data_IF_061154394105
#
_entry.id   IF_061154394105
#
_cell.length_a   1.000
_cell.length_b   1.000
_cell.length_c   1.000
_cell.angle_alpha   90.00
_cell.angle_beta   90.00
_cell.angle_gamma   90.00
#
_symmetry.space_group_name_H-M   'P 1'
#
loop_
_entity.id
_entity.type
_entity.pdbx_description
1 polymer ?
#
# COMPACT_ATOMS: atom_id res chain seq x y z
N UNK A 1 7.53 18.22 6.90
CA UNK A 1 7.74 17.33 8.06
C UNK A 1 8.99 16.41 6.28
N UNK A 2 9.53 15.62 6.89
CA UNK A 2 9.90 14.51 6.92
C UNK A 2 9.55 13.25 6.45
N UNK A 3 8.74 12.62 5.87
CA UNK A 3 8.46 11.35 5.04
C UNK A 3 9.95 10.20 4.58
N UNK A 4 9.49 8.84 5.13
CA UNK A 4 10.65 8.27 4.70
C UNK A 4 10.35 6.94 4.50
N UNK A 5 9.04 6.38 4.98
CA UNK A 5 8.07 5.27 4.51
C UNK A 5 7.80 5.55 3.23
N UNK A 6 7.89 4.39 2.33
CA UNK A 6 7.80 3.94 0.91
C UNK A 6 6.37 4.78 0.46
N UNK A 7 5.00 4.24 1.46
CA UNK A 7 3.61 4.50 1.66
C UNK A 7 3.72 6.65 1.09
N UNK A 8 4.42 6.76 2.34
CA UNK A 8 4.28 8.21 2.27
C UNK A 8 5.06 8.88 1.40
N UNK A 9 6.19 8.48 0.80
CA UNK A 9 7.08 9.39 0.05
C UNK A 9 6.24 9.04 -1.42
N UNK A 10 5.63 7.74 -1.53
CA UNK A 10 4.78 8.05 -2.54
C UNK A 10 3.90 8.79 -3.11
N UNK A 11 2.34 8.83 -1.60
CA UNK A 11 1.77 10.23 -1.75
C UNK A 11 2.43 11.17 -1.75
N UNK A 12 3.32 11.52 -0.91
CA UNK A 12 3.75 13.09 -1.17
C UNK A 12 3.96 13.59 -2.77
N UNK A 13 4.89 12.18 -3.43
CA UNK A 13 5.63 12.97 -4.53
C UNK A 13 5.10 11.89 -5.85
N UNK A 14 4.76 11.03 -5.79
CA UNK A 14 4.38 9.46 -6.97
C UNK A 14 5.95 9.25 -7.02
N UNK A 15 6.73 9.31 -6.47
CA UNK A 15 7.52 8.54 -6.18
C UNK A 15 8.12 6.68 -5.71
N UNK A 16 8.27 5.81 -6.52
CA UNK A 16 8.30 4.34 -5.81
C UNK A 16 9.35 3.80 -6.08
N UNK A 17 10.22 2.97 -5.53
CA UNK A 17 11.62 2.33 -5.56
C UNK A 17 10.94 0.71 -5.81
N UNK A 18 11.53 -0.03 -6.88
CA UNK A 18 11.69 -1.64 -6.74
C UNK A 18 12.00 -2.28 -5.28
N UNK A 19 13.00 -1.27 -4.75
CA UNK A 19 13.83 -1.68 -3.51
C UNK A 19 12.69 -1.79 -2.27
N UNK A 20 11.39 -1.03 -2.45
CA UNK A 20 11.29 -0.75 -1.51
C UNK A 20 10.14 -1.97 -1.02
N UNK A 21 10.16 -3.51 -1.75
CA UNK A 21 9.17 -4.58 -1.62
C UNK A 21 10.65 -5.69 -1.03
N UNK A 22 11.96 -5.02 -0.50
CA UNK A 22 12.81 -6.11 -0.46
C UNK A 22 13.47 -5.88 1.32
N UNK A 23 12.20 -5.10 1.87
CA UNK A 23 11.90 -4.39 3.70
C UNK A 23 13.75 -4.69 4.15
N UNK A 24 14.40 -3.12 3.20
CA UNK A 24 15.96 -2.71 4.12
C UNK A 24 15.63 -2.33 5.41
N UNK A 25 16.33 -2.61 6.04
CA UNK A 25 16.45 -1.39 7.49
C UNK A 25 16.61 -0.25 7.15
N UNK A 26 17.18 0.05 6.47
CA UNK A 26 17.42 1.77 5.79
C UNK A 26 16.12 1.86 5.07
N UNK A 27 15.66 3.06 4.83
CA UNK A 27 14.82 3.61 3.54
C UNK A 27 15.55 4.04 2.92
N UNK A 28 14.91 3.80 1.62
CA UNK A 28 15.81 3.97 0.09
C UNK A 28 15.49 5.47 0.02
N UNK A 29 14.40 6.02 0.23
CA UNK A 29 14.14 7.26 -0.31
C UNK A 29 13.37 8.00 0.89
N UNK A 30 13.46 9.25 0.90
CA UNK A 30 12.60 10.32 1.45
C UNK A 30 12.37 11.68 1.13
N UNK A 31 11.32 12.56 1.89
CA UNK A 31 10.76 13.45 0.93
C UNK A 31 10.71 14.45 2.10
N UNK A 32 11.49 15.69 2.10
CA UNK A 32 11.21 16.50 2.70
C UNK A 32 9.79 17.46 2.13
N UNK A 33 8.89 17.69 3.00
CA UNK A 33 7.79 18.70 2.95
C UNK A 33 7.52 19.79 3.66
N UNK A 34 8.00 21.06 2.88
CA UNK A 34 7.75 22.64 3.89
C UNK A 34 6.46 22.87 4.89
N UNK A 35 5.87 23.60 5.55
CA UNK A 35 4.84 23.60 5.80
C UNK A 35 4.12 24.72 5.28
N UNK A 36 4.90 26.01 4.52
CA UNK A 36 5.06 26.37 3.51
C UNK A 36 4.77 26.36 2.12
N UNK A 37 4.05 27.12 1.40
CA UNK A 37 3.77 26.16 -0.14
C UNK A 37 5.09 26.94 -0.92
N UNK A 38 5.76 28.30 -0.56
CA UNK A 38 6.86 29.01 -1.27
C UNK A 38 8.34 28.10 -1.36
N UNK A 39 8.63 27.14 0.13
CA UNK A 39 9.76 26.04 -0.18
C UNK A 39 9.63 25.49 -0.69
N UNK A 40 11.08 24.97 -1.36
CA UNK A 40 10.90 24.14 -2.04
C UNK A 40 10.70 22.26 -1.21
N UNK A 41 9.67 21.45 -2.11
CA UNK A 41 9.65 20.39 -1.91
C UNK A 41 11.09 19.54 -2.14
N UNK A 42 11.52 18.50 -1.38
CA UNK A 42 12.78 18.23 -1.54
C UNK A 42 13.19 16.73 -1.94
N UNK A 43 13.07 15.98 -2.76
CA UNK A 43 12.98 14.42 -2.91
C UNK A 43 14.35 13.74 -2.88
N UNK A 44 14.54 12.78 -1.82
CA UNK A 44 15.75 12.54 -1.29
C UNK A 44 16.45 11.27 -1.76
N UNK A 45 17.29 11.07 -2.78
CA UNK A 45 17.25 9.48 -3.61
C UNK A 45 18.82 9.34 -3.45
N UNK A 46 18.81 7.40 -3.68
CA UNK A 46 20.39 7.20 -4.07
C UNK A 46 20.77 8.02 -5.33
N UNK A 47 22.07 8.66 -5.16
CA UNK A 47 22.70 8.89 -6.30
C UNK A 47 22.62 8.20 -8.16
N UNK A 48 22.38 7.10 -7.86
CA UNK A 48 21.73 5.37 -8.60
C UNK A 48 21.01 6.10 -9.29
N UNK A 49 19.29 6.49 -8.25
CA UNK A 49 18.09 6.93 -8.83
C UNK A 49 17.98 7.31 -9.49
N UNK A 50 18.58 8.74 -9.65
CA UNK A 50 18.45 9.82 -10.20
C UNK A 50 17.91 10.09 -11.80
N UNK A 51 17.99 9.06 -12.14
CA UNK A 51 17.14 9.11 -13.27
C UNK A 51 15.89 8.41 -13.65
N UNK A 52 14.94 7.51 -12.28
CA UNK A 52 13.90 7.04 -12.10
C UNK A 52 13.01 7.87 -11.95
N UNK A 53 13.19 9.30 -11.61
CA UNK A 53 11.95 10.27 -11.58
C UNK A 53 11.36 10.56 -13.66
N UNK A 54 12.66 10.51 -14.11
CA UNK A 54 12.59 10.76 -15.78
C UNK A 54 11.67 9.39 -16.47
N UNK A 55 12.18 8.30 -15.60
CA UNK A 55 11.54 6.86 -16.36
C UNK A 55 10.45 6.75 -15.85
N UNK A 56 10.17 6.81 -14.86
CA UNK A 56 8.81 7.20 -14.32
C UNK A 56 7.61 7.81 -14.64
N UNK A 57 8.15 9.20 -15.20
CA UNK A 57 7.22 10.09 -16.21
C UNK A 57 6.94 9.66 -17.20
N UNK A 58 8.60 8.99 -17.94
CA UNK A 58 7.79 8.65 -19.44
C UNK A 58 6.64 7.49 -19.43
N UNK A 59 6.76 6.48 -18.46
CA UNK A 59 5.81 5.51 -18.15
C UNK A 59 4.63 5.97 -17.80
N UNK A 60 4.35 7.26 -17.50
CA UNK A 60 3.04 7.84 -17.36
C UNK A 60 2.80 8.03 -16.02
N UNK A 61 3.63 7.89 -15.05
CA UNK A 61 3.44 7.83 -13.47
C UNK A 61 4.40 8.99 -12.98
N UNK A 62 3.83 10.67 -13.20
CA UNK A 62 4.71 11.93 -12.68
C UNK A 62 4.98 11.70 -11.53
N UNK A 63 6.14 12.03 -11.17
CA UNK A 63 7.33 12.51 -10.00
C UNK A 63 7.35 13.94 -9.88
N UNK A 64 6.67 14.18 -8.88
CA UNK A 64 6.77 15.57 -8.02
C UNK A 64 7.60 15.83 -7.12
N UNK A 65 8.62 16.94 -7.59
CA UNK A 65 9.71 17.85 -6.36
C UNK A 65 10.04 18.88 -7.29
N UNK A 66 10.73 19.83 -6.16
CA UNK A 66 11.47 21.00 -7.02
C UNK A 66 12.90 20.86 -6.71
N UNK A 67 13.18 20.10 -6.49
CA UNK A 67 15.10 19.83 -5.92
C UNK A 67 15.28 18.30 -5.29
N UNK A 68 16.24 17.78 -5.63
CA UNK A 68 16.71 16.45 -5.68
C UNK A 68 17.78 16.82 -3.85
N UNK A 69 17.81 15.90 -3.63
CA UNK A 69 19.03 16.03 -2.69
C UNK A 69 19.55 14.61 -2.75
N UNK A 70 20.81 14.01 -2.52
CA UNK A 70 21.22 12.51 -3.18
C UNK A 70 21.92 11.77 -2.10
N UNK A 71 22.19 11.03 -1.86
CA UNK A 71 23.44 9.85 -1.34
C UNK A 71 24.34 9.13 -1.85
N UNK A 72 25.15 8.42 -1.77
CA UNK A 72 25.91 7.22 -1.90
C UNK A 72 25.18 6.07 -1.23
N UNK A 73 24.24 4.91 -2.09
CA UNK A 73 23.60 3.52 -1.44
C UNK A 73 24.31 2.63 -2.13
N UNK A 74 24.94 2.53 -3.02
CA UNK A 74 25.82 1.21 -3.77
C UNK A 74 26.64 2.30 -4.98
N UNK A 75 28.13 2.02 -4.06
CA UNK A 75 29.30 2.56 -5.21
C UNK A 75 29.55 2.18 -6.89
N UNK A 76 28.34 2.23 -7.53
CA UNK A 76 28.23 2.06 -8.74
C UNK A 76 29.08 2.82 -9.27
N UNK A 77 28.58 4.24 -9.17
CA UNK A 77 29.45 5.27 -9.65
C UNK A 77 30.78 5.57 -9.87
N UNK A 78 31.80 4.85 -9.11
CA UNK A 78 32.78 4.80 -9.08
C UNK A 78 33.43 3.79 -10.43
N UNK A 79 32.69 3.42 -11.06
CA UNK A 79 33.41 2.36 -12.03
C UNK A 79 33.38 3.02 -13.68
N UNK A 80 32.21 3.84 -13.79
CA UNK A 80 31.67 4.51 -14.93
C UNK A 80 32.66 5.61 -15.27
N UNK A 81 34.02 5.06 -15.67
CA UNK A 81 34.56 6.20 -16.69
C UNK A 81 33.65 6.45 -18.03
N UNK A 82 33.59 7.70 -18.44
CA UNK A 82 33.26 8.26 -19.52
C UNK A 82 33.09 7.34 -20.79
N UNK A 83 34.62 7.01 -20.86
CA UNK A 83 35.70 5.77 -21.69
C UNK A 83 34.96 4.89 -22.06
N UNK A 84 34.23 4.29 -20.92
CA UNK A 84 33.85 2.49 -20.45
C UNK A 84 32.06 2.24 -21.24
N UNK A 85 31.36 3.78 -21.17
CA UNK A 85 29.75 3.74 -21.66
C UNK A 85 29.74 3.50 -22.99
N UNK A 86 29.62 1.98 -23.01
CA UNK A 86 29.44 1.07 -24.32
C UNK A 86 27.40 1.26 -24.18
N UNK A 87 26.95 1.56 -23.42
CA UNK A 87 25.32 2.42 -22.95
C UNK A 87 25.62 3.78 -23.30
N UNK A 88 25.75 4.05 -24.17
CA UNK A 88 25.17 5.56 -24.93
C UNK A 88 23.33 5.16 -24.55
N UNK A 89 23.43 6.25 -23.45
CA UNK A 89 21.67 6.61 -23.10
C UNK A 89 21.13 7.49 -24.14
N UNK A 90 19.77 7.06 -25.11
CA UNK A 90 19.49 8.30 -25.79
C UNK A 90 19.64 9.51 -25.69
N UNK A 91 19.84 10.64 -26.66
CA UNK A 91 20.27 11.87 -26.62
C UNK A 91 19.00 12.51 -25.83
N UNK A 92 18.03 12.12 -25.94
CA UNK A 92 17.06 12.83 -25.17
C UNK A 92 16.50 12.58 -24.06
N UNK A 93 16.82 11.62 -23.31
CA UNK A 93 17.36 10.79 -21.99
C UNK A 93 18.13 11.81 -21.27
N UNK A 94 19.69 11.95 -21.89
CA UNK A 94 20.59 12.51 -21.71
C UNK A 94 19.93 13.81 -21.18
N UNK A 95 19.80 14.76 -22.32
CA UNK A 95 18.92 16.12 -21.83
C UNK A 95 18.03 15.94 -20.63
N UNK A 96 17.10 15.50 -20.77
CA UNK A 96 16.08 15.08 -19.64
C UNK A 96 16.85 15.35 -18.26
N UNK A 97 18.19 14.16 -18.14
CA UNK A 97 19.05 14.17 -16.97
C UNK A 97 19.56 15.40 -16.66
N UNK A 98 20.02 16.21 -17.65
CA UNK A 98 20.79 17.14 -17.51
C UNK A 98 20.18 18.11 -16.67
N UNK A 99 18.71 18.46 -16.80
CA UNK A 99 17.77 19.30 -16.59
C UNK A 99 17.83 18.45 -15.37
N UNK A 100 17.60 17.40 -14.88
CA UNK A 100 17.47 16.98 -12.91
C UNK A 100 18.98 17.21 -12.08
N UNK A 101 19.88 16.86 -13.07
CA UNK A 101 21.22 17.18 -12.57
C UNK A 101 21.03 18.46 -11.56
N UNK A 102 20.48 19.53 -12.57
CA UNK A 102 20.34 21.04 -12.06
C UNK A 102 19.51 21.38 -10.85
N UNK A 103 18.73 20.47 -10.87
CA UNK A 103 17.93 20.53 -9.47
C UNK A 103 18.53 19.63 -8.58
N UNK A 104 19.68 19.20 -8.06
CA UNK A 104 20.39 18.68 -7.32
C UNK A 104 20.67 19.74 -5.94
N UNK A 105 20.29 19.57 -5.20
CA UNK A 105 20.44 20.35 -4.34
C UNK A 105 21.83 20.17 -3.06
N UNK A 106 23.13 20.48 -2.61
CA UNK A 106 24.15 20.44 -2.27
C UNK A 106 25.33 19.39 -3.32
N UNK A 107 25.78 18.47 -2.09
CA UNK A 107 26.68 17.51 -3.22
C UNK A 107 25.99 15.56 -2.42
N UNK A 108 26.43 15.16 -3.07
CA UNK A 108 25.82 13.60 -3.13
C UNK A 108 26.69 13.37 -1.18
N UNK A 109 25.39 12.98 -0.27
CA UNK A 109 26.03 12.51 1.10
C UNK A 109 26.71 10.72 1.09
N UNK A 110 27.15 10.29 2.14
CA UNK A 110 27.57 9.09 2.22
C UNK A 110 26.79 8.44 2.48
N UNK A 111 25.26 8.35 3.05
CA UNK A 111 24.23 7.74 3.12
C UNK A 111 22.70 8.86 3.68
N UNK A 112 21.80 8.09 3.48
CA UNK A 112 20.65 9.09 4.04
C UNK A 112 20.04 9.73 4.71
N UNK A 113 20.77 9.45 6.03
CA UNK A 113 20.73 10.25 7.19
C UNK A 113 21.28 11.31 7.48
N UNK A 114 22.78 11.45 6.35
CA UNK A 114 23.49 12.34 6.15
C UNK A 114 22.59 13.40 4.88
N UNK A 115 22.46 12.91 4.16
CA UNK A 115 21.33 13.62 3.23
C UNK A 115 19.99 14.22 3.81
N UNK A 116 19.51 13.65 5.09
CA UNK A 116 18.50 14.36 5.16
C UNK A 116 19.23 14.98 5.93
N UNK A 117 19.66 14.97 6.72
CA UNK A 117 20.32 16.11 7.83
C UNK A 117 21.28 17.25 7.13
N UNK A 118 21.40 17.23 6.12
CA UNK A 118 22.05 18.31 5.21
C UNK A 118 21.15 18.72 4.59
N UNK A 119 20.06 18.41 4.36
CA UNK A 119 18.64 19.06 3.86
C UNK A 119 18.34 19.34 4.78
N UNK A 120 18.24 19.39 5.98
CA UNK A 120 17.18 19.78 6.56
C UNK A 120 17.95 21.05 7.24
N UNK A 121 19.14 21.07 6.92
CA UNK A 121 20.17 22.06 7.76
C UNK A 121 19.94 23.27 6.63
N UNK A 122 19.86 22.92 5.53
CA UNK A 122 19.52 24.20 4.33
C UNK A 122 18.18 24.79 4.47
N UNK A 123 17.13 23.80 4.75
CA UNK A 123 15.70 24.08 4.77
C UNK A 123 15.11 24.65 5.30
N UNK A 124 15.51 24.03 7.00
CA UNK A 124 14.62 24.64 8.15
C UNK A 124 15.55 25.12 9.27
N UNK A 125 15.20 25.98 10.03
CA UNK A 125 15.92 26.78 10.85
C UNK A 125 15.73 25.77 12.06
N UNK A 126 16.85 26.20 12.99
CA UNK A 126 17.16 24.81 14.15
C UNK A 126 15.90 25.56 15.41
N UNK A 127 15.27 26.67 15.11
CA UNK A 127 13.71 26.46 15.91
C UNK A 127 12.70 26.25 15.47
N UNK A 128 12.78 25.17 14.55
CA UNK A 128 11.42 25.05 14.12
C UNK A 128 11.62 23.05 14.50
N UNK A 129 10.54 22.95 14.64
CA UNK A 129 10.17 21.31 14.90
C UNK A 129 9.82 20.79 13.60
N UNK A 130 10.83 19.37 13.34
CA UNK A 130 10.07 18.74 12.33
C UNK A 130 9.79 17.70 12.69
N UNK A 131 8.63 16.91 11.69
CA UNK A 131 7.95 15.97 11.81
C UNK A 131 7.75 14.89 10.85
N UNK A 132 8.18 13.57 11.51
CA UNK A 132 9.02 12.61 10.83
C UNK A 132 7.60 11.52 10.46
N UNK A 133 7.67 10.21 10.25
CA UNK A 133 6.84 9.77 9.61
C UNK A 133 7.62 8.25 10.11
N UNK A 134 8.63 8.11 10.87
CA UNK A 134 9.48 7.07 11.25
C UNK A 134 10.40 7.76 12.72
N UNK A 135 9.87 7.35 13.11
CA UNK A 135 10.63 7.66 14.22
C UNK A 135 12.12 7.10 14.66
N UNK A 136 12.05 6.45 14.13
CA UNK A 136 14.21 5.32 13.80
C UNK A 136 14.98 6.53 13.01
N UNK A 137 14.13 6.82 12.05
CA UNK A 137 14.90 8.04 10.93
C UNK A 137 14.76 8.97 12.00
N UNK A 138 13.78 9.52 12.69
CA UNK A 138 13.80 10.95 13.90
C UNK A 138 14.98 10.66 14.50
N UNK A 139 15.21 10.30 15.51
CA UNK A 139 16.20 9.83 15.96
C UNK A 139 17.59 9.56 15.75
N UNK A 140 17.89 9.05 14.90
CA UNK A 140 19.02 9.03 13.65
C UNK A 140 19.44 10.90 13.44
N UNK A 141 18.35 11.61 12.74
CA UNK A 141 18.91 12.64 12.37
C UNK A 141 18.77 13.71 13.71
N UNK A 142 17.82 13.56 14.30
CA UNK A 142 18.34 14.55 15.96
C UNK A 142 19.62 14.15 16.53
N UNK A 143 19.95 12.86 16.74
CA UNK A 143 21.41 12.62 17.14
C UNK A 143 22.53 13.23 16.34
N UNK A 144 22.53 13.62 15.28
CA UNK A 144 23.65 14.54 13.92
C UNK A 144 23.32 15.52 14.22
N UNK A 145 22.09 16.09 14.30
CA UNK A 145 21.60 17.52 14.19
C UNK A 145 20.99 18.16 15.46
N UNK A 146 20.65 17.39 16.42
CA UNK A 146 20.26 18.40 17.52
C UNK A 146 19.14 18.81 17.41
N UNK A 147 18.61 19.09 16.37
CA UNK A 147 17.18 19.16 15.97
C UNK A 147 15.78 18.43 16.85
N UNK A 148 15.02 18.80 17.08
CA UNK A 148 14.10 18.65 17.98
C UNK A 148 13.07 17.77 16.49
N UNK A 149 12.79 16.66 17.16
CA UNK A 149 11.73 16.21 16.09
C UNK A 149 10.37 15.91 17.03
N UNK A 150 9.58 15.48 16.04
CA UNK A 150 7.87 15.37 16.33
C UNK A 150 7.32 14.29 15.21
N UNK A 151 6.19 13.28 15.76
CA UNK A 151 5.11 12.33 15.22
C UNK A 151 4.61 13.00 13.86
N UNK A 152 4.66 12.79 12.50
CA UNK A 152 3.95 13.16 11.70
C UNK A 152 2.38 12.26 11.35
N UNK A 153 2.24 11.02 12.52
CA UNK A 153 1.44 9.99 12.06
C UNK A 153 -0.18 10.79 12.10
N UNK A 154 -0.69 12.11 12.87
CA UNK A 154 -1.77 12.62 12.76
C UNK A 154 -2.02 13.51 11.39
N UNK A 155 -0.86 13.84 11.26
CA UNK A 155 -0.74 14.70 10.13
C UNK A 155 -0.89 14.17 8.62
N UNK A 156 -0.28 13.06 8.81
CA UNK A 156 -0.76 12.23 7.79
C UNK A 156 -1.84 11.59 7.71
N UNK A 157 -2.68 10.85 8.89
CA UNK A 157 -3.78 10.94 8.76
C UNK A 157 -4.87 12.00 8.49
N UNK A 158 -4.59 13.52 8.52
CA UNK A 158 -5.56 14.25 8.40
C UNK A 158 -5.40 14.47 6.83
N UNK A 159 -4.17 14.34 6.49
CA UNK A 159 -4.20 14.48 4.67
C UNK A 159 -4.48 13.51 3.96
N UNK A 160 -4.15 12.61 4.59
CA UNK A 160 -5.10 11.34 3.91
C UNK A 160 -7.04 11.55 4.38
N UNK A 161 -7.32 11.52 4.94
CA UNK A 161 -8.96 11.41 5.41
C UNK A 161 -9.37 11.95 4.05
N UNK A 162 -9.12 13.29 4.04
CA UNK A 162 -10.32 14.01 2.79
C UNK A 162 -9.57 13.22 1.08
N UNK A 163 -9.68 12.54 0.48
CA UNK A 163 -9.58 11.99 -1.20
C UNK A 163 -9.85 13.39 -2.05
N UNK A 164 -8.74 13.69 -2.67
CA UNK A 164 -8.90 13.97 -4.08
C UNK A 164 -9.76 13.60 -4.87
N UNK A 165 -9.69 14.06 -6.19
CA UNK A 165 -10.78 13.55 -7.51
C UNK A 165 -9.66 12.16 -7.56
N UNK A 166 -8.88 12.64 -8.43
CA UNK A 166 -7.99 11.88 -9.09
C UNK A 166 -7.88 10.54 -7.90
N UNK A 167 -7.93 10.76 -6.74
CA UNK A 167 -7.93 9.35 -5.95
C UNK A 167 -9.42 9.06 -5.63
N UNK A 168 -9.57 9.49 -5.50
CA UNK A 168 -11.32 9.00 -5.70
C UNK A 168 -11.81 8.38 -6.60
N UNK A 169 -11.55 8.41 -8.41
CA UNK A 169 -11.19 7.67 -9.69
C UNK A 169 -10.53 6.64 -9.48
N UNK A 170 -9.11 6.40 -8.78
CA UNK A 170 -8.84 5.49 -8.45
C UNK A 170 -9.16 4.53 -7.75
N UNK A 171 -9.41 4.79 -6.52
CA UNK A 171 -10.67 4.00 -5.45
C UNK A 171 -11.74 3.17 -6.03
N UNK A 172 -12.37 4.23 -6.81
CA UNK A 172 -13.40 3.56 -7.62
C UNK A 172 -12.48 2.22 -8.48
N UNK A 173 -11.61 2.82 -9.57
CA UNK A 173 -11.53 1.90 -10.27
C UNK A 173 -10.58 0.49 -9.47
N UNK A 174 -10.07 0.57 -8.24
CA UNK A 174 -9.80 -0.83 -7.51
C UNK A 174 -10.81 -1.25 -7.13
N UNK A 175 -12.03 -0.50 -6.95
CA UNK A 175 -12.93 -1.10 -6.25
C UNK A 175 -13.82 -2.37 -7.71
N UNK A 176 -14.30 -1.48 -8.63
CA UNK A 176 -14.26 -2.42 -9.85
C UNK A 176 -13.49 -3.77 -10.16
N UNK A 177 -11.99 -3.66 -9.83
CA UNK A 177 -11.21 -4.66 -10.05
C UNK A 177 -11.31 -5.98 -8.82
N UNK A 178 -11.48 -5.06 -7.72
CA UNK A 178 -11.36 -5.62 -6.56
C UNK A 178 -13.40 -7.02 -6.83
N UNK A 179 -13.93 -6.46 -7.14
CA UNK A 179 -15.00 -7.19 -7.81
C UNK A 179 -14.94 -8.24 -8.81
N UNK A 180 -14.52 -7.60 -9.80
CA UNK A 180 -13.91 -8.52 -11.01
C UNK A 180 -13.16 -9.82 -10.51
N UNK A 181 -12.15 -9.53 -9.50
CA UNK A 181 -11.43 -10.79 -8.60
C UNK A 181 -12.37 -11.74 -7.88
N UNK A 182 -13.20 -10.88 -7.05
CA UNK A 182 -14.00 -11.70 -6.35
C UNK A 182 -15.11 -12.63 -7.30
N UNK A 183 -15.21 -12.58 -8.27
CA UNK A 183 -16.18 -12.94 -9.10
C UNK A 183 -15.93 -13.87 -10.02
N UNK A 184 -14.26 -13.63 -10.38
CA UNK A 184 -13.82 -14.77 -10.62
C UNK A 184 -13.08 -15.63 -9.44
N UNK A 185 -13.07 -15.60 -8.83
CA UNK A 185 -13.06 -16.24 -7.77
C UNK A 185 -14.04 -17.36 -6.95
N UNK A 186 -14.94 -16.59 -7.00
CA UNK A 186 -16.22 -17.65 -6.99
C UNK A 186 -16.82 -18.68 -8.25
N UNK A 187 -15.79 -18.18 -9.35
CA UNK A 187 -16.52 -19.41 -10.94
C UNK A 187 -15.44 -20.25 -10.40
N UNK A 188 -14.22 -20.50 -9.73
CA UNK A 188 -13.10 -21.38 -9.34
C UNK A 188 -13.23 -21.95 -8.53
N UNK A 189 -14.45 -21.74 -7.42
CA UNK A 189 -14.07 -22.20 -6.38
C UNK A 189 -15.40 -23.58 -6.83
N UNK A 190 -15.34 -24.63 -6.37
CA UNK A 190 -16.37 -26.06 -6.77
C UNK A 190 -15.34 -27.35 -5.74
N UNK A 191 -16.13 -28.44 -5.74
CA UNK A 191 -16.02 -30.08 -5.63
C UNK A 191 -15.05 -30.06 -5.91
N UNK A 192 -13.79 -30.61 -5.77
CA UNK A 192 -12.64 -31.78 -6.50
C UNK A 192 -11.51 -30.61 -6.51
N UNK A 193 -11.75 -29.35 -6.50
CA UNK A 193 -10.61 -28.22 -7.10
C UNK A 193 -9.78 -28.18 -5.79
N UNK A 194 -8.00 -27.87 -6.06
CA UNK A 194 -7.51 -27.89 -4.82
C UNK A 194 -7.47 -26.35 -4.43
N UNK A 195 -7.10 -26.09 -3.25
CA UNK A 195 -7.28 -25.11 -2.45
C UNK A 195 -6.12 -23.85 -3.28
N UNK A 196 -4.70 -24.28 -3.13
CA UNK A 196 -3.54 -23.94 -3.83
C UNK A 196 -3.81 -23.73 -5.42
N UNK A 197 -4.74 -24.51 -5.94
CA UNK A 197 -4.82 -24.35 -7.42
C UNK A 197 -5.73 -22.82 -7.45
N UNK A 198 -6.47 -22.94 -6.63
CA UNK A 198 -7.59 -21.66 -6.74
C UNK A 198 -6.87 -20.38 -6.21
N UNK A 199 -6.10 -20.53 -5.60
CA UNK A 199 -4.94 -19.14 -4.98
C UNK A 199 -4.35 -19.03 -5.81
N UNK A 200 -3.85 -20.09 -6.55
CA UNK A 200 -2.50 -19.59 -7.85
C UNK A 200 -3.57 -19.09 -8.60
N UNK A 201 -4.77 -19.30 -8.89
CA UNK A 201 -5.59 -18.41 -10.27
C UNK A 201 -5.45 -17.55 -10.09
N UNK A 202 -6.45 -17.21 -9.42
CA UNK A 202 -6.30 -15.57 -8.42
C UNK A 202 -5.39 -15.38 -8.92
N UNK A 203 -4.35 -15.01 -8.08
CA UNK A 203 -2.91 -14.26 -8.12
C UNK A 203 -2.34 -13.77 -9.50
N UNK A 204 -2.58 -14.92 -10.47
CA UNK A 204 -2.27 -14.70 -11.74
C UNK A 204 -3.38 -13.57 -11.99
N UNK A 205 -4.92 -13.55 -11.69
CA UNK A 205 -5.61 -12.84 -12.63
C UNK A 205 -5.50 -11.28 -11.94
N UNK A 206 -5.33 -11.43 -10.42
CA UNK A 206 -4.57 -9.74 -9.91
C UNK A 206 -3.35 -9.80 -10.50
N UNK A 207 -2.35 -10.12 -11.41
CA UNK A 207 -1.49 -9.75 -11.94
C UNK A 207 -2.17 -9.18 -13.57
N UNK A 208 -2.97 -10.03 -14.22
CA UNK A 208 -2.92 -9.43 -15.44
C UNK A 208 -4.26 -8.16 -15.24
N UNK A 209 -4.60 -8.05 -14.31
CA UNK A 209 -5.38 -6.59 -13.98
C UNK A 209 -4.43 -5.43 -13.24
N UNK A 210 -3.18 -5.54 -13.76
CA UNK A 210 -2.23 -4.69 -13.02
C UNK A 210 -2.59 -4.58 -11.12
N UNK A 211 -2.63 -5.51 -10.33
CA UNK A 211 -2.80 -5.82 -9.11
C UNK A 211 -1.32 -6.08 -8.57
N UNK A 212 -0.96 -5.49 -7.61
CA UNK A 212 0.20 -6.40 -6.98
C UNK A 212 -0.36 -7.29 -5.90
N UNK A 213 -0.13 -8.28 -5.71
CA UNK A 213 -0.79 -9.19 -4.90
C UNK A 213 0.50 -8.97 -3.88
N UNK A 214 0.04 -9.08 -2.44
CA UNK A 214 0.87 -9.16 -1.68
C UNK A 214 1.32 -10.13 -0.65
N UNK A 215 2.37 -9.99 -0.05
CA UNK A 215 2.86 -11.20 0.35
C UNK A 215 1.93 -12.78 1.15
N UNK A 216 1.35 -13.43 0.30
CA UNK A 216 0.46 -14.92 1.35
C UNK A 216 -0.62 -14.18 0.75
N UNK A 217 -1.22 -13.76 -0.42
CA UNK A 217 -2.30 -12.92 -0.11
C UNK A 217 -2.53 -13.92 -2.10
N UNK A 218 -3.67 -14.25 -2.86
CA UNK A 218 -4.86 -13.98 -2.03
C UNK A 218 -4.72 -15.75 -1.35
N UNK A 219 -5.50 -15.72 -0.34
CA UNK A 219 -5.89 -16.89 1.07
C UNK A 219 -7.12 -17.15 0.67
N UNK A 220 -7.17 -18.40 1.25
CA UNK A 220 -8.32 -19.35 1.28
C UNK A 220 -7.93 -19.71 2.79
N UNK A 221 -9.55 -19.73 3.39
CA UNK A 221 -10.11 -20.06 4.38
C UNK A 221 -11.32 -21.18 4.44
N UNK A 222 -11.54 -22.02 5.26
CA UNK A 222 -12.65 -22.15 5.71
C UNK A 222 -12.11 -24.08 5.68
N UNK A 223 -13.50 -24.85 5.41
CA UNK A 223 -13.46 -25.90 6.20
C UNK A 223 -14.95 -26.19 6.57
N UNK A 224 -15.01 -27.92 6.74
CA UNK A 224 -16.31 -28.14 7.43
C UNK A 224 -16.76 -27.09 9.08
N UNK A 225 -18.09 -27.05 8.88
CA UNK A 225 -18.94 -26.14 10.01
C UNK A 225 -18.14 -25.28 11.23
N UNK A 226 -17.00 -26.03 11.88
CA UNK A 226 -17.04 -25.33 13.01
C UNK A 226 -15.38 -25.08 12.65
N UNK A 227 -14.68 -24.79 11.64
CA UNK A 227 -13.22 -24.36 11.54
C UNK A 227 -13.44 -23.51 10.34
N UNK A 228 -13.26 -22.82 11.40
CA UNK A 228 -13.16 -20.98 10.52
C UNK A 228 -11.45 -20.31 10.58
N UNK A 229 -10.74 -21.09 11.12
CA UNK A 229 -9.51 -21.26 10.95
C UNK A 229 -8.33 -21.79 10.25
N UNK A 230 -7.84 -21.08 9.58
CA UNK A 230 -6.51 -21.84 9.24
C UNK A 230 -5.57 -21.52 9.96
N UNK A 231 -4.97 -22.88 10.90
CA UNK A 231 -3.65 -22.48 11.60
C UNK A 231 -2.35 -22.15 11.39
N UNK A 232 -2.36 -22.51 10.07
CA UNK A 232 -0.91 -22.26 8.95
C UNK A 232 -1.76 -21.22 8.00
N UNK A 233 -1.52 -20.14 8.55
CA UNK A 233 -2.24 -19.03 8.08
C UNK A 233 -1.24 -18.23 7.17
N UNK A 234 0.07 -18.34 7.02
CA UNK A 234 0.96 -17.95 6.64
C UNK A 234 2.32 -18.13 5.35
N UNK A 235 1.96 -19.47 5.18
CA UNK A 235 2.78 -19.80 4.18
C UNK A 235 2.58 -21.51 3.53
N UNK A 236 1.73 -22.13 3.73
CA UNK A 236 1.79 -23.66 3.33
C UNK A 236 0.45 -24.09 2.80
N UNK A 237 0.75 -24.21 1.38
CA UNK A 237 -0.60 -24.06 0.18
C UNK A 237 -1.31 -25.09 0.59
N UNK A 238 -2.63 -25.16 1.11
CA UNK A 238 -3.30 -26.27 0.91
C UNK A 238 -3.77 -27.16 -0.03
N UNK A 239 -3.08 -28.32 -0.28
CA UNK A 239 -3.33 -28.71 -1.65
C UNK A 239 -4.67 -29.67 -1.88
N UNK A 240 -4.91 -29.70 -0.51
CA UNK A 240 -6.12 -30.84 -0.62
C UNK A 240 -7.19 -29.83 -1.27
N UNK A 241 -8.11 -30.74 -2.08
CA UNK A 241 -9.64 -30.50 -2.61
C UNK A 241 -10.68 -30.03 -1.76
N UNK A 242 -11.61 -29.24 -2.22
CA UNK A 242 -12.77 -28.91 -2.10
C UNK A 242 -13.94 -30.26 -1.78
N UNK A 243 -14.33 -30.26 -0.50
CA UNK A 243 -15.32 -31.07 -0.28
C UNK A 243 -16.86 -30.87 -0.46
N UNK A 244 -18.16 -31.07 -0.89
CA UNK A 244 -19.21 -30.63 -0.56
C UNK A 244 -19.96 -30.40 0.42
N UNK A 245 -20.33 -29.17 0.54
CA UNK A 245 -20.95 -28.87 2.48
C UNK A 245 -19.54 -27.32 2.95
N UNK A 246 -18.79 -27.41 2.67
CA UNK A 246 -17.64 -26.46 3.26
C UNK A 246 -18.42 -25.43 2.95
N UNK A 247 -17.58 -24.48 3.48
CA UNK A 247 -17.37 -22.87 3.36
C UNK A 247 -16.10 -22.19 3.32
N UNK A 248 -15.76 -21.83 2.18
CA UNK A 248 -14.94 -21.06 1.65
C UNK A 248 -14.87 -19.69 2.13
N UNK A 249 -14.00 -19.27 2.74
CA UNK A 249 -13.40 -17.34 2.59
C UNK A 249 -12.39 -17.49 1.96
N UNK A 250 -12.66 -16.21 1.16
CA UNK A 250 -11.65 -15.91 0.55
C UNK A 250 -11.30 -14.04 0.77
N UNK A 251 -9.79 -14.22 0.98
CA UNK A 251 -9.54 -12.91 1.53
C UNK A 251 -8.43 -12.87 0.28
N UNK A 252 -8.33 -11.49 -0.08
CA UNK A 252 -7.44 -11.24 -0.77
C UNK A 252 -7.18 -9.47 -0.84
N UNK A 253 -5.70 -9.17 -0.80
CA UNK A 253 -5.43 -8.02 -0.97
C UNK A 253 -4.08 -7.74 -1.43
N UNK A 254 -3.79 -6.33 -2.08
CA UNK A 254 -3.50 -6.33 -3.26
C UNK A 254 -2.97 -4.71 -3.51
N UNK A 255 -2.27 -4.36 -4.43
CA UNK A 255 -2.34 -2.87 -4.63
C UNK A 255 -2.32 -2.45 -5.82
N UNK A 256 -2.70 -1.93 -6.10
CA UNK A 256 -3.14 -1.18 -7.57
C UNK A 256 -3.07 0.05 -7.45
N UNK A 257 -1.84 0.75 -8.22
CA UNK A 257 -1.90 2.15 -8.30
C UNK A 257 -1.27 2.76 -7.03
N UNK A 258 -0.64 1.71 -6.67
CA UNK A 258 -0.10 2.19 -4.55
C UNK A 258 -1.30 2.25 -4.09
N UNK A 259 -2.99 2.01 -4.28
CA UNK A 259 -3.85 1.59 -3.43
C UNK A 259 -4.06 0.29 -3.13
N UNK A 260 -4.29 0.37 -1.75
CA UNK A 260 -4.78 -0.93 -1.34
C UNK A 260 -6.08 -1.73 -1.90
N UNK A 261 -6.33 -2.91 -2.36
CA UNK A 261 -7.79 -3.71 -2.65
C UNK A 261 -7.29 -4.58 -1.09
N UNK A 262 -8.16 -4.77 0.08
CA UNK A 262 -8.49 -5.50 0.88
C UNK A 262 -10.12 -5.60 0.78
N UNK A 263 -10.67 -7.22 0.30
CA UNK A 263 -11.66 -7.87 0.09
C UNK A 263 -11.38 -8.78 0.30
N UNK A 264 -12.50 -9.82 1.19
CA UNK A 264 -12.95 -10.67 1.48
C UNK A 264 -14.35 -11.58 1.11
N UNK A 265 -15.10 -12.27 0.60
CA UNK A 265 -16.23 -12.92 0.14
C UNK A 265 -16.12 -14.60 0.74
N UNK A 266 -17.09 -14.59 1.41
CA UNK A 266 -17.66 -15.93 1.94
C UNK A 266 -18.43 -16.87 0.70
N UNK A 267 -18.29 -18.28 0.36
CA UNK A 267 -19.05 -19.36 -0.61
C UNK A 267 -19.29 -20.57 0.07
N UNK A 268 -20.24 -21.22 0.06
CA UNK A 268 -21.16 -22.35 0.24
C UNK A 268 -20.27 -23.27 -0.65
N UNK A 269 -19.76 -24.47 -0.47
CA UNK A 269 -19.09 -25.37 -1.83
C UNK A 269 -20.23 -26.34 -2.09
N UNK A 270 -20.43 -26.11 -3.14
CA UNK A 270 -21.83 -27.12 -3.60
C UNK A 270 -23.49 -26.82 -2.72
N UNK A 271 -24.49 -27.46 -3.09
CA UNK A 271 -25.51 -27.03 -2.64
C UNK A 271 -25.48 -26.20 -1.06
N UNK A 272 -25.96 -25.31 -1.44
CA UNK A 272 -26.34 -24.77 0.58
C UNK A 272 -27.62 -25.13 1.18
N UNK A 273 -27.78 -25.11 2.81
CA UNK A 273 -28.60 -26.26 3.56
C UNK A 273 -29.36 -24.82 3.03
N UNK A 274 -30.77 -24.95 4.06
CA UNK A 274 -31.47 -23.85 4.56
C UNK A 274 -30.89 -22.92 5.60
N UNK A 275 -30.41 -23.91 6.64
CA UNK A 275 -29.72 -22.78 7.96
C UNK A 275 -28.89 -21.93 6.90
N UNK A 276 -27.88 -22.48 6.10
CA UNK A 276 -26.64 -21.25 6.18
C UNK A 276 -27.45 -20.23 5.26
N UNK A 277 -28.29 -20.34 4.43
CA UNK A 277 -29.20 -19.19 3.44
C UNK A 277 -29.68 -18.54 4.07
N UNK A 278 -30.59 -18.70 5.50
CA UNK A 278 -30.97 -17.80 6.42
C UNK A 278 -30.20 -17.37 7.21
N UNK A 279 -28.91 -17.79 7.33
CA UNK A 279 -28.08 -17.22 8.53
C UNK A 279 -27.23 -15.68 6.73
N UNK A 280 -26.67 -16.54 5.83
CA UNK A 280 -26.04 -15.48 4.51
C UNK A 280 -27.39 -14.32 4.46
N UNK A 281 -28.65 -14.76 4.47
CA UNK A 281 -29.86 -13.86 4.01
C UNK A 281 -29.89 -12.52 5.44
N UNK A 282 -29.90 -12.80 6.79
CA UNK A 282 -29.52 -12.15 7.89
C UNK A 282 -27.99 -11.19 8.23
N UNK A 283 -27.08 -11.93 7.04
CA UNK A 283 -26.02 -11.03 7.44
C UNK A 283 -26.07 -9.73 6.15
N UNK A 284 -26.75 -10.20 5.03
CA UNK A 284 -27.07 -8.96 3.93
C UNK A 284 -27.99 -8.23 4.35
N UNK A 285 -28.85 -8.44 5.07
CA UNK A 285 -29.85 -7.41 5.62
C UNK A 285 -28.92 -6.83 6.79
N UNK A 286 -28.12 -7.11 7.60
CA UNK A 286 -27.31 -6.41 8.58
C UNK A 286 -26.49 -5.21 7.62
N UNK A 287 -25.75 -5.77 6.36
CA UNK A 287 -24.86 -5.10 5.98
C UNK A 287 -25.40 -3.94 5.00
N UNK A 288 -26.86 -4.21 4.49
CA UNK A 288 -27.84 -3.35 3.73
C UNK A 288 -28.50 -2.41 4.73
N UNK A 289 -28.47 -2.30 6.04
CA UNK A 289 -29.01 -1.85 7.09
C UNK A 289 -27.78 -0.70 7.46
N UNK A 290 -26.97 -1.44 7.46
CA UNK A 290 -25.52 -0.26 7.80
C UNK A 290 -25.18 0.68 6.75
N UNK A 291 -25.12 -0.27 5.14
CA UNK A 291 -24.59 0.78 4.42
C UNK A 291 -25.58 1.96 4.03
N UNK A 292 -27.23 1.64 4.01
CA UNK A 292 -27.93 2.45 4.37
C UNK A 292 -27.95 3.93 5.10
N UNK A 293 -27.07 3.55 6.47
CA UNK A 293 -26.94 4.49 7.24
C UNK A 293 -25.75 5.23 7.16
N UNK A 294 -24.69 5.16 6.58
CA UNK A 294 -23.76 5.86 5.93
C UNK A 294 -23.98 6.84 5.48
N UNK A 295 -23.28 7.86 6.23
CA UNK A 295 -24.28 9.47 4.99
C UNK A 295 -22.94 10.66 6.19
N UNK A 296 -22.83 11.30 5.16
CA UNK A 296 -21.70 12.53 6.06
C UNK A 296 -22.48 12.80 7.40
N UNK A 297 -21.40 13.39 8.41
CA UNK A 297 -21.91 13.45 10.09
C UNK A 297 -22.46 12.42 10.89
N UNK A 298 -22.36 11.41 10.13
CA UNK A 298 -22.75 9.85 11.18
C UNK A 298 -21.71 9.68 11.40
N UNK A 299 -21.65 9.17 13.24
CA UNK A 299 -20.90 9.06 14.35
C UNK A 299 -21.28 7.42 13.55
N UNK A 300 -19.73 7.12 13.75
CA UNK A 300 -19.24 5.51 13.31
C UNK A 300 -19.35 4.79 14.68
N UNK A 301 -19.48 5.15 15.66
CA UNK A 301 -19.89 4.05 16.96
C UNK A 301 -21.53 4.24 17.02
N UNK A 302 -22.41 4.66 16.09
CA UNK A 302 -23.84 4.27 16.02
C UNK A 302 -23.92 3.41 14.58
N UNK A 303 -23.20 3.32 14.15
CA UNK A 303 -23.18 2.27 12.69
C UNK A 303 -22.69 1.27 13.42
N UNK A 304 -21.71 1.07 14.46
CA UNK A 304 -21.41 0.04 15.03
C UNK A 304 -22.06 -0.89 15.77
N UNK A 305 -23.24 -0.31 16.07
CA UNK A 305 -24.18 -0.49 17.42
C UNK A 305 -25.25 -1.54 16.01
N UNK A 306 -24.60 -2.55 15.03
CA UNK A 306 -25.47 -3.88 14.39
C UNK A 306 -25.85 -4.49 15.46
N UNK A 307 -25.68 -4.84 16.66
CA UNK A 307 -26.35 -5.63 17.92
C UNK A 307 -27.55 -5.07 17.66
N UNK A 308 -28.12 -4.02 17.52
CA UNK A 308 -29.52 -3.40 17.45
C UNK A 308 -30.48 -4.16 16.52
N UNK A 309 -29.57 -4.26 15.23
CA UNK A 309 -30.26 -4.90 13.79
C UNK A 309 -31.02 -6.00 14.09
N UNK A 310 -32.68 -5.82 14.04
CA UNK A 310 -33.38 -7.24 14.36
C UNK A 310 -32.73 -8.62 13.65
N UNK A 311 -32.33 -8.42 12.13
CA UNK A 311 -31.84 -9.52 11.91
C UNK A 311 -29.99 -9.98 12.34
N UNK A 312 -29.62 -9.33 13.12
CA UNK A 312 -28.31 -9.79 14.05
C UNK A 312 -29.56 -10.67 15.05
N UNK A 313 -29.95 -10.42 15.88
CA UNK A 313 -30.93 -11.52 16.54
C UNK A 313 -31.01 -12.77 15.70
N UNK A 314 -30.71 -13.14 15.13
CA UNK A 314 -31.22 -14.32 14.07
C UNK A 314 -30.36 -15.15 13.73
N UNK A 315 -29.49 -14.46 13.71
CA UNK A 315 -28.21 -15.10 14.47
C UNK A 315 -27.82 -16.11 15.24
N UNK A 316 -27.26 -17.35 15.17
CA UNK A 316 -27.15 -18.69 16.57
C UNK A 316 -25.91 -19.10 16.57
N UNK A 317 -24.97 -18.91 17.52
CA UNK A 317 -25.28 -17.79 18.50
C UNK A 317 -24.82 -16.30 18.16
N UNK A 318 -25.51 -15.33 18.08
CA UNK A 318 -24.91 -14.28 17.80
C UNK A 318 -23.14 -13.43 17.78
N UNK A 319 -22.88 -14.54 19.00
CA UNK A 319 -21.47 -14.06 19.29
C UNK A 319 -20.64 -14.72 18.13
N UNK A 320 -21.25 -15.62 17.43
CA UNK A 320 -19.70 -15.97 16.59
C UNK A 320 -19.97 -15.08 15.57
N UNK A 321 -20.99 -13.85 14.97
CA UNK A 321 -20.51 -12.87 14.01
C UNK A 321 -19.47 -12.17 13.94
N UNK A 322 -18.77 -12.32 15.37
CA UNK A 322 -17.54 -11.33 15.88
C UNK A 322 -15.91 -11.97 15.28
N UNK A 323 -16.13 -12.74 13.94
CA UNK A 323 -14.94 -13.29 13.47
C UNK A 323 -15.18 -13.34 11.99
N UNK A 324 -15.74 -11.81 11.56
CA UNK A 324 -15.36 -11.69 9.94
C UNK A 324 -14.98 -10.48 9.65
#
# INVERSE_FOLDING_TARGET
ALLSTPDNVFYATGFSSVMDGWHLVEPIAAVFVPADTTSPVVLILPEASVISPIVSERGGHPVHFDRLATFDMLNFCETARAEDAHLALPNDLLAELGGVMEQIDGQCEPDIIQSIAACLSRHVSKKEQILFDDLRVAARVEALTGQASGDALDAMFAARAVKTADELDTLRESGQIADAIMTYTMSQLGVGKSWSEVEKQVAHFMIDHDVDPLPGSPMLFGGAYDLVFRPDLFRTPVSRPFEGGEIAILETQGRYKNFWIDINRTAHIGPATNAYRDQFAAVREIFDTISARLAPGVNTAEICAFSEIPAAQRLDPPEKLLVV
#
